data_IF_189621872935
#
_entry.id   IF_189621872935
#
_cell.length_a   1.000
_cell.length_b   1.000
_cell.length_c   1.000
_cell.angle_alpha   90.00
_cell.angle_beta   90.00
_cell.angle_gamma   90.00
#
_symmetry.space_group_name_H-M   'P 1'
#
loop_
_entity.id
_entity.type
_entity.pdbx_description
1 polymer ?
#
# COMPACT_ATOMS: atom_id res chain seq x y z
N UNK A 1 -3.88 20.23 57.15
CA UNK A 1 -4.98 20.05 57.82
C UNK A 1 -6.20 20.83 56.91
N UNK A 2 -7.38 20.51 56.50
CA UNK A 2 -8.26 19.17 56.79
C UNK A 2 -8.17 18.20 55.55
N UNK A 3 -7.78 17.01 55.74
CA UNK A 3 -8.28 15.86 56.28
C UNK A 3 -9.96 15.37 55.32
N UNK A 4 -10.36 14.45 55.03
CA UNK A 4 -9.82 12.98 55.52
C UNK A 4 -9.93 11.65 54.63
N UNK A 5 -9.17 10.54 54.52
CA UNK A 5 -9.64 9.61 54.78
C UNK A 5 -10.82 8.66 54.31
N UNK A 6 -11.16 7.58 53.83
CA UNK A 6 -11.79 6.39 54.63
C UNK A 6 -10.98 5.41 53.05
N UNK A 7 -10.21 4.00 53.59
CA UNK A 7 -9.92 3.43 54.42
C UNK A 7 -11.40 2.88 54.03
N UNK A 8 -11.49 1.01 54.14
CA UNK A 8 -10.69 0.20 54.12
C UNK A 8 -11.36 -0.76 53.90
N UNK A 9 -10.98 -2.06 52.91
CA UNK A 9 -11.16 -3.73 53.85
C UNK A 9 -10.62 -4.75 52.48
N UNK A 10 -9.25 -5.30 52.56
CA UNK A 10 -9.11 -6.43 53.10
C UNK A 10 -8.98 -7.81 52.22
N UNK A 11 -8.04 -8.16 51.23
CA UNK A 11 -7.60 -9.62 52.40
C UNK A 11 -8.34 -10.48 51.36
N UNK A 12 -7.99 -12.27 51.41
CA UNK A 12 -6.32 -12.36 51.27
C UNK A 12 -5.94 -13.83 50.18
N UNK A 13 -4.72 -14.10 50.64
CA UNK A 13 -3.93 -15.05 50.08
C UNK A 13 -4.30 -16.32 49.81
N UNK A 14 -4.33 -17.27 48.57
CA UNK A 14 -3.38 -18.31 48.80
C UNK A 14 -2.70 -18.98 47.47
N UNK A 15 -1.30 -19.10 47.71
CA UNK A 15 -0.63 -20.14 46.46
C UNK A 15 -0.86 -21.40 46.55
N UNK A 16 -0.98 -22.15 45.46
CA UNK A 16 -0.14 -23.60 45.84
C UNK A 16 -0.14 -24.00 43.90
N UNK A 17 1.15 -24.47 43.72
CA UNK A 17 1.37 -25.15 42.34
C UNK A 17 1.60 -26.68 43.05
N UNK A 18 1.68 -27.43 42.19
CA UNK A 18 1.68 -27.72 40.64
C UNK A 18 1.27 -29.64 40.45
N UNK A 19 0.99 -29.77 39.28
CA UNK A 19 0.41 -31.09 38.44
C UNK A 19 0.76 -31.63 37.62
N UNK A 20 1.81 -31.84 37.02
CA UNK A 20 2.75 -32.76 36.12
C UNK A 20 2.03 -34.15 35.45
N UNK A 21 2.65 -34.43 34.21
CA UNK A 21 1.77 -35.49 33.28
C UNK A 21 1.42 -36.19 32.66
N UNK A 22 0.63 -36.89 31.72
CA UNK A 22 1.48 -37.55 30.33
C UNK A 22 0.84 -37.79 29.22
N UNK A 23 1.29 -38.19 28.21
CA UNK A 23 1.25 -39.40 27.44
C UNK A 23 1.06 -39.01 26.07
N UNK A 24 1.77 -39.69 25.13
CA UNK A 24 1.74 -39.65 23.45
C UNK A 24 0.82 -40.52 22.73
N UNK A 25 0.33 -39.70 21.45
CA UNK A 25 0.03 -40.77 20.39
C UNK A 25 0.19 -39.80 18.80
N UNK A 26 1.09 -40.66 18.45
CA UNK A 26 1.57 -40.24 16.70
C UNK A 26 -0.09 -40.75 15.98
N UNK A 27 -0.18 -39.78 14.69
CA UNK A 27 -0.95 -40.47 13.72
C UNK A 27 -0.59 -39.39 12.84
N UNK A 28 -0.01 -39.72 11.51
CA UNK A 28 -0.24 -40.13 9.92
C UNK A 28 -0.79 -38.58 9.34
N UNK A 29 -0.54 -37.71 8.78
CA UNK A 29 -1.15 -36.95 7.80
C UNK A 29 -1.43 -37.23 6.18
N UNK A 30 -2.76 -37.40 6.45
CA UNK A 30 -3.31 -37.14 5.01
C UNK A 30 -4.04 -35.96 4.83
N UNK A 31 -3.47 -35.74 3.67
CA UNK A 31 -4.20 -33.81 2.50
C UNK A 31 -5.30 -34.37 2.61
N UNK A 32 -6.41 -33.24 2.86
CA UNK A 32 -7.66 -33.25 2.91
C UNK A 32 -7.84 -31.80 2.43
N UNK A 33 -8.21 -31.15 1.34
CA UNK A 33 -9.07 -30.03 0.87
C UNK A 33 -9.94 -30.11 1.57
N UNK A 34 -10.42 -29.24 2.28
CA UNK A 34 -11.89 -29.23 2.91
C UNK A 34 -13.41 -28.40 2.05
N UNK A 35 -14.21 -29.56 2.06
CA UNK A 35 -15.26 -28.48 1.23
C UNK A 35 -16.13 -27.96 2.05
N UNK A 36 -16.60 -26.39 1.91
CA UNK A 36 -17.77 -26.00 2.93
C UNK A 36 -19.15 -26.46 2.80
N UNK A 37 -19.86 -27.17 3.98
CA UNK A 37 -21.18 -27.70 4.50
C UNK A 37 -22.39 -26.41 4.17
N UNK A 38 -23.10 -26.70 3.50
CA UNK A 38 -24.09 -25.66 3.89
C UNK A 38 -25.41 -26.75 4.84
N UNK A 39 -26.19 -25.89 5.78
CA UNK A 39 -26.84 -26.10 6.34
C UNK A 39 -28.20 -25.38 6.05
N UNK A 40 -29.15 -25.96 6.32
CA UNK A 40 -30.51 -25.25 5.42
C UNK A 40 -31.37 -24.71 6.29
N UNK A 41 -31.90 -23.69 6.33
CA UNK A 41 -33.30 -22.88 6.67
C UNK A 41 -34.06 -22.30 7.78
N UNK A 42 -34.04 -21.67 8.11
CA UNK A 42 -35.38 -20.64 8.78
C UNK A 42 -35.95 -20.07 8.16
N UNK A 43 -37.28 -20.12 8.10
CA UNK A 43 -38.18 -20.15 7.14
C UNK A 43 -39.03 -18.88 7.17
N UNK A 44 -38.50 -17.31 7.48
CA UNK A 44 -38.93 -16.31 7.47
C UNK A 44 -37.98 -14.94 7.17
N UNK A 45 -36.94 -15.18 6.44
CA UNK A 45 -36.58 -14.51 5.40
C UNK A 45 -35.57 -15.72 4.55
N UNK A 46 -35.92 -15.58 3.41
CA UNK A 46 -34.78 -15.80 2.10
C UNK A 46 -33.42 -15.30 2.20
N UNK A 47 -32.45 -15.57 3.53
CA UNK A 47 -31.33 -15.45 3.59
C UNK A 47 -30.65 -16.81 3.56
N UNK A 48 -29.87 -16.24 2.46
CA UNK A 48 -28.74 -17.56 2.34
C UNK A 48 -27.82 -16.51 3.24
N UNK A 49 -27.59 -17.16 4.72
CA UNK A 49 -26.81 -16.65 5.58
C UNK A 49 -25.95 -18.20 5.84
N UNK A 50 -24.77 -18.09 4.57
CA UNK A 50 -23.80 -19.17 5.02
C UNK A 50 -22.36 -18.77 5.67
N UNK A 51 -22.25 -19.90 7.06
CA UNK A 51 -21.54 -19.65 7.74
C UNK A 51 -20.15 -20.40 7.70
N UNK A 52 -18.77 -19.25 7.13
CA UNK A 52 -17.67 -19.68 7.22
C UNK A 52 -16.91 -19.69 8.32
N UNK A 53 -16.31 -20.65 8.74
CA UNK A 53 -15.71 -21.30 9.94
C UNK A 53 -14.09 -21.60 9.86
N UNK A 54 -13.50 -20.45 10.84
CA UNK A 54 -11.86 -20.97 10.92
C UNK A 54 -11.94 -22.06 11.99
N UNK A 55 -11.25 -22.61 11.94
CA UNK A 55 -10.38 -23.46 12.90
C UNK A 55 -9.56 -22.65 13.94
N UNK A 56 -10.13 -23.07 15.29
CA UNK A 56 -8.76 -22.63 16.19
C UNK A 56 -7.22 -23.67 16.49
N UNK A 57 -6.50 -22.81 15.32
CA UNK A 57 -5.26 -23.56 15.38
C UNK A 57 -4.39 -22.74 16.39
N UNK A 58 -3.47 -23.43 16.88
CA UNK A 58 -2.29 -23.00 17.58
C UNK A 58 -1.60 -22.20 16.69
N UNK A 59 -1.52 -22.40 15.60
CA UNK A 59 -0.49 -21.96 14.35
C UNK A 59 -1.31 -20.86 13.64
N UNK A 60 -0.37 -20.03 12.90
CA UNK A 60 -1.52 -19.20 11.52
C UNK A 60 -0.74 -20.28 10.47
N UNK A 61 -2.30 -20.89 10.26
CA UNK A 61 -2.20 -21.74 8.58
C UNK A 61 -2.44 -21.14 7.42
N UNK A 62 -1.48 -20.81 6.70
CA UNK A 62 -2.14 -20.14 5.34
C UNK A 62 -3.34 -20.86 4.59
N UNK A 63 -4.20 -21.22 4.80
CA UNK A 63 -5.40 -21.47 4.35
C UNK A 63 -5.80 -20.84 3.76
N UNK A 64 -5.92 -19.94 2.71
CA UNK A 64 -6.99 -19.57 1.47
C UNK A 64 -8.45 -19.84 1.78
N UNK A 65 -9.19 -19.19 2.16
CA UNK A 65 -10.61 -19.87 1.87
C UNK A 65 -10.68 -19.13 0.86
N UNK A 66 -11.28 -20.07 -0.57
CA UNK A 66 -12.26 -19.77 -1.47
C UNK A 66 -13.37 -20.19 -1.62
N UNK A 67 -14.31 -19.55 -1.84
CA UNK A 67 -16.36 -19.71 -2.03
C UNK A 67 -16.28 -19.09 -3.22
N UNK A 68 -17.32 -20.33 -4.51
CA UNK A 68 -18.12 -19.86 -5.19
C UNK A 68 -19.35 -19.44 -5.14
N UNK A 69 -20.28 -18.44 -5.54
CA UNK A 69 -21.38 -17.80 -5.42
C UNK A 69 -22.21 -17.29 -6.64
N UNK A 70 -23.06 -17.33 -6.34
CA UNK A 70 -23.82 -16.57 -7.42
C UNK A 70 -24.74 -15.53 -7.01
N UNK A 71 -24.99 -14.55 -7.52
CA UNK A 71 -25.75 -13.52 -7.48
C UNK A 71 -27.27 -13.59 -8.36
N UNK A 72 -28.20 -13.99 -8.00
CA UNK A 72 -29.74 -14.66 -8.77
C UNK A 72 -30.72 -13.40 -8.56
N UNK A 73 -32.05 -13.53 -9.55
CA UNK A 73 -33.52 -13.34 -9.02
C UNK A 73 -33.72 -13.50 -7.92
N UNK A 74 -33.65 -14.65 -7.21
CA UNK A 74 -33.94 -15.66 -5.63
C UNK A 74 -33.42 -14.70 -4.91
N UNK A 75 -31.97 -14.40 -4.56
CA UNK A 75 -31.59 -13.52 -3.39
C UNK A 75 -32.28 -12.40 -3.13
N UNK A 76 -32.01 -11.84 -1.76
CA UNK A 76 -32.47 -11.01 -0.61
C UNK A 76 -32.01 -9.43 -1.43
N UNK A 77 -32.90 -8.82 -2.01
CA UNK A 77 -33.14 -7.51 -2.41
C UNK A 77 -33.21 -6.68 -1.16
N UNK A 78 -32.47 -5.60 -1.78
CA UNK A 78 -31.96 -4.46 -1.11
C UNK A 78 -32.69 -3.22 -2.26
N UNK A 79 -33.47 -2.19 -1.46
CA UNK A 79 -33.97 -0.79 -2.04
C UNK A 79 -33.19 -0.16 -1.99
N UNK A 80 -32.53 1.04 -2.43
CA UNK A 80 -32.05 1.99 -1.80
C UNK A 80 -33.27 2.94 -1.62
N UNK A 81 -33.03 3.60 -0.49
CA UNK A 81 -33.77 4.81 0.43
C UNK A 81 -34.06 5.85 -0.10
N UNK A 82 -32.72 6.42 -0.57
CA UNK A 82 -32.40 7.60 -1.15
C UNK A 82 -32.79 7.82 -2.95
N UNK A 83 -32.79 6.03 -3.49
CA UNK A 83 -33.17 5.82 -4.65
C UNK A 83 -34.05 4.82 -5.18
N UNK A 84 -35.30 4.55 -4.59
CA UNK A 84 -36.23 3.65 -4.67
C UNK A 84 -36.43 2.57 -5.94
N UNK A 85 -36.12 3.29 -6.93
CA UNK A 85 -35.89 2.50 -8.40
C UNK A 85 -34.64 1.72 -8.57
N UNK A 86 -33.57 1.78 -7.58
CA UNK A 86 -32.81 1.22 -7.32
C UNK A 86 -32.58 -0.26 -6.52
N UNK A 87 -32.51 -1.43 -7.17
CA UNK A 87 -32.21 -2.18 -6.15
C UNK A 87 -31.27 -3.44 -6.58
N UNK A 88 -30.55 -3.61 -5.43
CA UNK A 88 -29.66 -5.30 -5.66
C UNK A 88 -29.76 -6.45 -4.82
N UNK A 89 -29.49 -7.25 -5.20
CA UNK A 89 -29.08 -8.76 -4.73
C UNK A 89 -27.63 -8.95 -3.78
N UNK A 90 -28.61 -9.33 -2.98
CA UNK A 90 -27.76 -9.43 -1.64
C UNK A 90 -27.42 -11.21 -1.45
N UNK A 91 -25.96 -11.77 -1.10
CA UNK A 91 -25.49 -13.15 -0.66
C UNK A 91 -24.78 -12.73 0.86
N UNK A 92 -25.15 -12.91 1.67
CA UNK A 92 -24.53 -12.50 3.27
C UNK A 92 -23.67 -14.37 3.98
N UNK A 93 -22.43 -13.84 4.10
CA UNK A 93 -21.50 -15.05 4.54
C UNK A 93 -21.07 -14.61 5.98
N UNK A 94 -21.46 -15.07 7.10
CA UNK A 94 -21.50 -15.59 8.18
C UNK A 94 -19.92 -15.68 8.74
N UNK A 95 -19.37 -14.87 9.19
CA UNK A 95 -17.42 -15.22 9.65
C UNK A 95 -17.72 -15.76 11.26
N UNK A 96 -17.28 -17.05 11.43
CA UNK A 96 -17.22 -17.40 12.80
C UNK A 96 -16.16 -18.01 13.22
N UNK A 97 -15.69 -17.97 14.54
CA UNK A 97 -14.11 -18.42 14.65
C UNK A 97 -13.08 -17.44 14.71
N UNK A 98 -13.53 -15.73 14.68
CA UNK A 98 -12.41 -15.11 14.19
C UNK A 98 -11.87 -14.77 15.48
N UNK A 99 -10.29 -14.63 15.73
CA UNK A 99 -9.32 -14.30 16.56
C UNK A 99 -9.59 -12.65 16.53
N UNK A 100 -9.50 -12.33 18.15
CA UNK A 100 -9.17 -10.73 18.41
C UNK A 100 -7.53 -10.23 17.78
N UNK A 101 -7.64 -8.97 17.08
CA UNK A 101 -6.18 -8.57 16.17
C UNK A 101 -6.06 -9.84 14.74
N UNK A 102 -7.07 -10.79 14.57
CA UNK A 102 -6.73 -11.83 13.19
C UNK A 102 -7.11 -10.48 12.04
N UNK A 103 -6.28 -10.19 11.13
CA UNK A 103 -6.18 -9.80 9.80
C UNK A 103 -6.37 -10.66 8.87
N UNK A 104 -7.61 -10.40 8.01
CA UNK A 104 -8.15 -11.10 6.99
C UNK A 104 -8.42 -9.88 5.58
N UNK A 105 -7.97 -10.85 4.39
CA UNK A 105 -8.23 -9.92 3.31
C UNK A 105 -9.27 -10.72 2.79
N UNK A 106 -10.41 -10.24 2.12
CA UNK A 106 -11.30 -10.25 1.28
C UNK A 106 -11.03 -10.11 -0.25
N UNK A 107 -11.41 -10.94 -1.23
CA UNK A 107 -11.50 -10.61 -2.20
C UNK A 107 -12.79 -11.03 -2.84
N UNK A 108 -13.28 -10.28 -3.76
CA UNK A 108 -14.44 -10.94 -4.66
C UNK A 108 -14.38 -10.57 -6.12
N UNK A 109 -14.36 -11.31 -6.95
CA UNK A 109 -14.14 -11.34 -8.18
C UNK A 109 -15.25 -12.30 -9.12
N UNK A 110 -15.91 -11.23 -9.79
CA UNK A 110 -16.68 -11.64 -10.98
C UNK A 110 -16.40 -10.97 -12.37
N UNK A 111 -16.66 -11.91 -13.37
CA UNK A 111 -16.50 -11.52 -15.01
C UNK A 111 -17.92 -11.22 -15.31
N UNK A 112 -19.06 -11.35 -14.29
CA UNK A 112 -20.68 -10.98 -14.86
C UNK A 112 -20.96 -9.95 -14.19
N UNK A 113 -20.55 -9.17 -13.18
CA UNK A 113 -21.02 -7.76 -12.72
C UNK A 113 -19.54 -7.03 -12.01
N UNK A 114 -20.04 -5.91 -11.43
CA UNK A 114 -18.94 -5.19 -11.29
C UNK A 114 -19.44 -5.01 -9.28
N UNK A 115 -18.49 -5.71 -9.22
CA UNK A 115 -18.53 -6.01 -7.33
C UNK A 115 -18.34 -5.09 -6.44
N UNK A 116 -19.64 -5.49 -5.49
CA UNK A 116 -19.37 -4.98 -3.98
C UNK A 116 -19.60 -5.39 -2.88
N UNK A 117 -18.71 -5.29 -2.17
CA UNK A 117 -18.47 -5.91 -0.82
C UNK A 117 -18.85 -4.83 0.10
N UNK A 118 -19.43 -5.49 0.93
CA UNK A 118 -19.63 -5.21 2.14
C UNK A 118 -19.00 -5.60 3.31
N UNK A 119 -18.55 -4.98 4.16
CA UNK A 119 -18.48 -5.70 5.66
C UNK A 119 -19.33 -4.91 6.83
N UNK A 120 -20.26 -5.96 7.70
CA UNK A 120 -21.22 -5.52 7.88
C UNK A 120 -21.35 -5.95 9.69
N UNK A 121 -21.89 -5.49 10.68
CA UNK A 121 -22.19 -5.83 12.22
C UNK A 121 -23.66 -6.00 11.94
N UNK A 122 -23.42 -7.36 11.90
CA UNK A 122 -25.29 -8.33 11.16
C UNK A 122 -26.05 -7.95 12.88
N UNK A 123 -25.67 -7.20 14.01
CA UNK A 123 -26.74 -6.77 14.96
C UNK A 123 -26.94 -5.54 14.82
N UNK A 124 -25.94 -4.75 14.15
CA UNK A 124 -26.75 -3.12 14.14
C UNK A 124 -27.21 -3.14 12.35
N UNK A 125 -26.26 -3.93 11.36
CA UNK A 125 -27.28 -4.23 10.17
C UNK A 125 -25.89 -2.88 9.40
N UNK A 126 -25.22 -2.25 10.10
CA UNK A 126 -24.11 -0.69 9.87
C UNK A 126 -23.12 -1.61 8.73
N UNK A 127 -23.03 -1.13 8.05
CA UNK A 127 -21.85 -1.09 7.42
C UNK A 127 -20.19 -0.86 7.79
N UNK A 128 -19.31 -1.49 8.09
CA UNK A 128 -18.14 -1.33 8.73
C UNK A 128 -17.05 -0.87 7.99
N UNK A 129 -17.37 -1.39 6.41
CA UNK A 129 -16.14 -1.13 5.79
C UNK A 129 -17.26 -1.61 4.39
N UNK A 130 -16.90 -0.82 3.03
CA UNK A 130 -17.48 -1.22 2.30
C UNK A 130 -16.58 -1.01 0.91
N UNK A 131 -16.74 -1.70 -0.24
CA UNK A 131 -15.59 -0.94 -1.35
C UNK A 131 -16.36 -1.53 -2.59
N UNK A 132 -16.59 -0.83 -3.56
CA UNK A 132 -17.40 -1.06 -4.38
C UNK A 132 -16.07 0.11 -5.76
N UNK A 133 -15.62 -1.15 -6.26
CA UNK A 133 -14.82 -0.38 -7.60
C UNK A 133 -15.23 0.02 -8.25
N UNK A 134 -15.92 1.80 -8.20
CA UNK A 134 -16.57 1.89 -9.44
C UNK A 134 -15.39 2.86 -10.47
N UNK A 135 -14.84 2.01 -10.97
CA UNK A 135 -14.59 2.98 -12.42
C UNK A 135 -13.91 1.68 -13.09
N UNK A 136 -13.82 1.36 -14.45
CA UNK A 136 -14.34 0.88 -15.10
C UNK A 136 -12.51 -0.23 -15.33
N UNK A 137 -12.03 -1.65 -15.18
CA UNK A 137 -11.92 -2.76 -16.25
C UNK A 137 -11.87 -3.62 -15.06
N UNK A 138 -12.23 -3.51 -13.62
CA UNK A 138 -12.19 -4.41 -13.24
C UNK A 138 -13.61 -5.07 -12.09
N UNK A 139 -13.68 -5.78 -12.49
CA UNK A 139 -15.44 -6.33 -12.08
C UNK A 139 -15.34 -6.55 -10.37
N UNK A 140 -14.07 -6.61 -10.03
CA UNK A 140 -13.46 -7.31 -8.69
C UNK A 140 -13.59 -5.84 -7.21
N UNK A 141 -13.42 -6.61 -5.99
CA UNK A 141 -13.61 -5.93 -4.72
C UNK A 141 -13.01 -6.29 -3.86
N UNK A 142 -12.26 -5.50 -3.32
CA UNK A 142 -11.51 -6.10 -1.91
C UNK A 142 -11.23 -5.50 -0.60
N UNK A 143 -11.70 -6.11 0.49
CA UNK A 143 -11.39 -5.71 2.04
C UNK A 143 -11.07 -6.45 2.38
N UNK A 144 -9.69 -5.26 3.53
CA UNK A 144 -8.95 -6.12 4.42
C UNK A 144 -9.37 -5.79 5.59
N UNK A 145 -9.42 -6.42 6.93
CA UNK A 145 -10.24 -5.81 8.17
C UNK A 145 -8.76 -6.64 8.95
N UNK A 146 -9.01 -5.97 10.41
CA UNK A 146 -8.79 -6.26 11.65
C UNK A 146 -9.46 -6.77 12.47
N UNK A 147 -9.73 -8.18 13.28
CA UNK A 147 -10.89 -8.53 13.68
C UNK A 147 -10.96 -7.76 15.53
N UNK A 148 -11.99 -6.80 15.75
CA UNK A 148 -12.29 -6.14 16.49
C UNK A 148 -12.85 -6.75 17.44
N UNK A 149 -12.37 -6.52 18.68
CA UNK A 149 -13.43 -7.31 19.91
C UNK A 149 -15.05 -6.95 20.16
N UNK A 150 -15.42 -7.84 20.75
CA UNK A 150 -16.88 -7.72 20.51
C UNK A 150 -17.80 -8.03 19.27
N UNK A 151 -16.96 -7.83 18.62
CA UNK A 151 -17.64 -7.39 17.36
C UNK A 151 -18.07 -8.99 16.15
N UNK A 152 -19.00 -9.22 15.65
CA UNK A 152 -19.50 -10.33 14.90
C UNK A 152 -19.16 -9.10 13.36
N UNK A 153 -18.97 -10.35 12.19
CA UNK A 153 -18.89 -10.16 11.19
C UNK A 153 -19.84 -10.39 9.82
N UNK A 154 -20.33 -10.25 9.52
CA UNK A 154 -21.21 -10.38 7.85
C UNK A 154 -20.09 -9.71 6.51
N UNK A 155 -20.16 -10.82 5.75
CA UNK A 155 -19.55 -10.26 4.16
C UNK A 155 -20.76 -9.95 3.79
N UNK A 156 -21.26 -8.77 3.08
CA UNK A 156 -22.08 -8.67 2.19
C UNK A 156 -21.54 -8.50 0.45
N UNK A 157 -22.07 -9.74 -0.43
CA UNK A 157 -21.50 -9.41 -1.85
C UNK A 157 -22.53 -9.17 -2.18
N UNK A 158 -22.64 -8.10 -3.07
CA UNK A 158 -23.55 -7.29 -3.79
C UNK A 158 -23.19 -6.75 -5.30
N UNK A 159 -24.09 -6.34 -6.30
CA UNK A 159 -23.28 -5.90 -7.25
C UNK A 159 -23.42 -4.09 -7.11
N UNK A 160 -22.17 -3.63 -7.88
CA UNK A 160 -22.69 -1.68 -8.10
C UNK A 160 -23.74 -1.68 -8.91
N UNK A 161 -24.03 -2.53 -9.91
CA UNK A 161 -25.11 -2.34 -10.76
C UNK A 161 -26.56 -2.93 -10.54
N UNK A 162 -27.21 -1.97 -10.57
CA UNK A 162 -28.91 -2.64 -10.37
C UNK A 162 -29.43 -3.81 -10.97
N UNK A 163 -29.65 -5.04 -9.81
CA UNK A 163 -30.32 -6.20 -10.25
C UNK A 163 -29.32 -7.07 -11.67
N UNK A 164 -27.57 -6.65 -11.07
CA UNK A 164 -27.44 -7.37 -11.92
C UNK A 164 -27.03 -8.96 -11.32
N UNK A 165 -26.55 -10.17 -12.35
CA UNK A 165 -26.91 -11.12 -11.30
C UNK A 165 -25.89 -11.59 -12.63
N UNK A 166 -25.03 -12.61 -11.82
CA UNK A 166 -24.01 -13.51 -12.43
C UNK A 166 -22.94 -14.31 -11.26
N UNK A 167 -22.17 -15.28 -11.73
CA UNK A 167 -21.21 -16.23 -10.77
C UNK A 167 -20.40 -15.05 -10.30
N UNK A 168 -19.62 -15.60 -9.21
CA UNK A 168 -18.63 -14.85 -8.40
C UNK A 168 -17.58 -15.93 -7.40
N UNK A 169 -16.10 -15.73 -7.46
CA UNK A 169 -15.83 -16.00 -6.75
C UNK A 169 -15.18 -15.29 -5.44
N UNK A 170 -15.17 -15.99 -3.83
CA UNK A 170 -14.86 -14.83 -2.33
C UNK A 170 -13.67 -15.42 -2.15
N UNK A 171 -12.74 -14.80 -1.65
CA UNK A 171 -11.69 -15.19 -1.32
C UNK A 171 -11.33 -14.44 -0.18
N UNK A 172 -10.69 -15.24 0.71
CA UNK A 172 -10.59 -14.78 2.01
C UNK A 172 -8.64 -15.35 3.07
N UNK A 173 -8.06 -14.72 2.49
CA UNK A 173 -6.55 -14.74 2.82
C UNK A 173 -6.02 -14.01 4.40
N UNK A 174 -5.95 -15.06 5.16
CA UNK A 174 -5.60 -14.93 6.13
C UNK A 174 -4.32 -14.26 6.48
N UNK A 175 -4.13 -13.17 6.53
CA UNK A 175 -2.73 -12.23 6.81
C UNK A 175 -1.80 -13.02 7.70
N UNK A 176 -0.33 -13.71 7.89
CA UNK A 176 -0.13 -14.57 8.74
C UNK A 176 0.38 -13.26 9.81
N UNK A 177 0.39 -13.43 11.23
CA UNK A 177 0.63 -13.04 12.31
C UNK A 177 1.97 -13.03 12.48
N UNK A 178 3.02 -11.74 12.05
CA UNK A 178 4.11 -11.93 11.94
C UNK A 178 5.04 -13.10 11.81
N UNK A 179 6.13 -13.19 10.87
CA UNK A 179 7.56 -13.93 11.18
C UNK A 179 8.32 -13.18 11.11
N UNK A 180 8.24 -13.15 12.58
CA UNK A 180 9.54 -12.47 13.24
C UNK A 180 9.54 -10.47 13.08
N UNK A 181 10.62 -10.42 13.23
CA UNK A 181 11.24 -8.53 12.90
C UNK A 181 10.68 -7.87 12.22
N UNK A 182 10.56 -8.66 10.52
CA UNK A 182 10.04 -8.11 9.57
C UNK A 182 9.07 -8.96 8.73
N UNK A 183 8.51 -7.86 8.49
CA UNK A 183 7.09 -7.90 7.82
C UNK A 183 6.69 -7.41 6.41
N UNK A 184 6.98 -8.09 5.20
CA UNK A 184 6.33 -7.79 3.96
C UNK A 184 5.40 -7.13 3.51
N UNK A 185 4.20 -7.57 4.24
CA UNK A 185 3.16 -6.96 4.35
C UNK A 185 2.49 -5.62 5.49
N UNK A 186 3.65 -5.11 5.98
CA UNK A 186 3.13 -4.41 7.24
C UNK A 186 4.63 -4.22 8.09
N UNK A 187 5.83 -3.53 7.50
CA UNK A 187 6.72 -3.70 8.24
C UNK A 187 6.97 -2.30 8.65
N UNK A 188 7.00 -1.84 9.90
CA UNK A 188 7.30 -0.11 10.61
C UNK A 188 8.48 -0.38 11.05
N UNK A 189 9.22 0.69 10.68
CA UNK A 189 10.66 0.77 11.51
C UNK A 189 11.23 1.87 10.40
N UNK A 190 11.84 3.30 11.42
CA UNK A 190 12.66 4.17 10.82
C UNK A 190 13.65 3.36 9.77
N UNK A 191 13.73 3.98 8.39
CA UNK A 191 14.57 3.35 7.51
C UNK A 191 15.98 3.67 8.11
N UNK A 192 16.66 2.33 8.08
CA UNK A 192 18.05 2.02 8.56
C UNK A 192 18.96 1.74 7.41
N UNK A 193 19.12 2.39 6.77
CA UNK A 193 19.88 2.06 5.58
C UNK A 193 21.01 1.40 5.98
N UNK A 194 21.61 1.58 7.39
CA UNK A 194 23.28 1.33 7.12
C UNK A 194 22.75 -0.18 7.81
N UNK A 195 21.46 -0.68 8.43
CA UNK A 195 21.47 -2.29 8.59
C UNK A 195 20.87 -2.75 7.33
N UNK A 196 20.12 -2.10 6.48
CA UNK A 196 19.71 -2.61 5.16
C UNK A 196 20.86 -2.87 3.95
N UNK A 197 21.85 -1.77 3.88
CA UNK A 197 23.01 -2.12 3.18
C UNK A 197 23.99 -3.29 3.80
N UNK A 198 24.48 -2.82 4.92
CA UNK A 198 25.12 -4.27 5.47
C UNK A 198 24.20 -5.45 5.06
N UNK A 199 23.49 -5.91 5.40
CA UNK A 199 22.82 -6.70 5.62
C UNK A 199 22.62 -7.50 3.71
N UNK A 200 22.52 -6.70 3.01
CA UNK A 200 22.58 -6.59 1.53
C UNK A 200 23.78 -7.50 0.75
N UNK A 201 24.91 -6.77 1.72
CA UNK A 201 26.61 -7.01 1.21
C UNK A 201 27.17 -8.32 2.67
N UNK A 202 26.04 -8.85 3.31
CA UNK A 202 26.70 -9.89 4.12
C UNK A 202 27.50 -9.62 4.83
N UNK A 203 27.16 -8.04 5.76
CA UNK A 203 28.24 -7.66 6.87
C UNK A 203 27.31 -7.56 7.64
N UNK A 204 27.95 -7.75 9.14
CA UNK A 204 27.30 -6.99 10.42
C UNK A 204 27.26 -5.60 10.23
N UNK A 205 26.04 -4.97 11.10
CA UNK A 205 25.48 -3.73 10.99
C UNK A 205 26.40 -2.72 10.88
N UNK A 206 27.04 -1.82 10.29
CA UNK A 206 27.74 -0.45 9.82
C UNK A 206 28.05 -0.16 11.36
N UNK A 207 29.81 0.63 11.34
CA UNK A 207 29.69 1.04 13.11
C UNK A 207 29.11 2.53 12.96
N UNK A 208 28.44 2.94 13.81
CA UNK A 208 28.03 4.33 13.87
C UNK A 208 29.04 5.10 13.51
N UNK A 209 28.61 6.65 12.51
CA UNK A 209 29.15 7.43 12.53
C UNK A 209 29.24 8.95 13.22
N UNK A 210 29.84 9.94 12.90
CA UNK A 210 29.21 11.36 13.76
C UNK A 210 28.26 11.81 12.52
N UNK A 211 27.06 11.70 13.56
CA UNK A 211 26.17 12.54 12.74
C UNK A 211 26.72 14.65 12.10
N UNK A 212 25.84 14.30 10.95
CA UNK A 212 25.97 15.46 10.47
C UNK A 212 25.30 16.37 11.24
N UNK A 213 24.00 16.84 11.93
CA UNK A 213 23.68 17.72 12.72
C UNK A 213 22.10 18.64 11.97
N UNK A 214 22.11 19.55 12.18
CA UNK A 214 21.78 20.58 12.18
C UNK A 214 19.97 20.16 11.12
N UNK A 215 20.04 20.49 10.03
CA UNK A 215 19.46 20.74 8.66
C UNK A 215 19.12 19.24 8.39
N UNK A 216 20.27 18.22 8.51
CA UNK A 216 20.87 17.02 8.03
C UNK A 216 20.03 15.93 8.92
N UNK A 217 19.32 16.11 9.88
CA UNK A 217 18.67 15.14 10.58
C UNK A 217 17.69 13.81 10.27
N UNK A 218 17.30 14.04 8.48
CA UNK A 218 17.04 13.19 7.85
C UNK A 218 17.89 12.15 7.86
N UNK A 219 18.99 12.53 7.45
CA UNK A 219 20.16 11.60 6.66
C UNK A 219 20.47 11.23 7.87
N UNK A 220 21.05 11.61 9.01
CA UNK A 220 21.05 11.07 10.19
C UNK A 220 20.36 9.94 10.92
N UNK A 221 19.39 10.68 10.52
CA UNK A 221 18.01 9.50 11.31
C UNK A 221 17.72 7.73 10.61
N UNK A 222 18.29 8.31 9.06
CA UNK A 222 18.25 7.30 8.37
C UNK A 222 19.47 6.46 8.09
N UNK A 223 20.36 7.18 8.71
CA UNK A 223 21.61 6.63 9.00
C UNK A 223 22.41 6.46 7.44
N UNK A 224 22.48 7.19 7.06
CA UNK A 224 22.84 7.48 5.51
C UNK A 224 24.40 8.17 5.61
N UNK A 225 24.96 8.80 6.75
CA UNK A 225 26.66 8.58 6.56
C UNK A 225 27.19 7.40 7.37
N UNK A 226 26.75 6.55 7.76
CA UNK A 226 27.13 5.15 8.22
C UNK A 226 27.40 4.46 6.83
N UNK A 227 26.27 4.37 5.71
CA UNK A 227 26.52 4.11 4.59
C UNK A 227 27.41 4.53 3.41
N UNK A 228 27.99 5.90 3.45
CA UNK A 228 28.73 6.28 2.93
C UNK A 228 29.95 6.27 3.52
N UNK A 229 30.48 6.49 4.51
CA UNK A 229 31.70 5.77 5.23
C UNK A 229 32.04 4.21 4.57
N UNK A 230 31.24 3.33 4.27
CA UNK A 230 31.50 2.22 3.53
C UNK A 230 32.00 2.88 1.87
N UNK A 231 31.57 3.76 1.35
CA UNK A 231 32.10 4.15 0.40
C UNK A 231 30.32 3.67 -1.12
N UNK A 232 29.25 3.69 -0.51
CA UNK A 232 28.08 3.34 -0.94
C UNK A 232 27.16 4.91 -1.25
N UNK A 233 27.17 4.85 -2.00
CA UNK A 233 26.44 6.64 -2.16
C UNK A 233 25.56 5.95 -3.63
N UNK A 234 24.89 5.28 -4.04
CA UNK A 234 24.37 4.90 -5.27
C UNK A 234 24.67 5.20 -6.73
N UNK A 235 25.95 4.65 -6.98
CA UNK A 235 26.79 4.73 -7.85
C UNK A 235 26.51 3.88 -8.79
N UNK A 236 25.92 3.78 -10.74
CA UNK A 236 25.25 3.78 -11.07
C UNK A 236 23.74 3.23 -10.92
N UNK A 237 23.30 3.71 -10.28
CA UNK A 237 21.75 3.85 -10.01
C UNK A 237 21.16 4.98 -10.86
N UNK A 238 20.13 4.18 -11.79
CA UNK A 238 19.01 5.33 -11.89
C UNK A 238 18.16 5.14 -10.92
N UNK A 239 17.09 6.17 -10.91
CA UNK A 239 16.11 6.35 -9.94
C UNK A 239 15.13 7.63 -10.95
N UNK A 240 14.27 6.91 -11.49
CA UNK A 240 13.17 7.51 -11.85
C UNK A 240 12.50 8.41 -10.78
N UNK A 241 11.91 9.84 -10.79
CA UNK A 241 11.30 10.57 -10.32
C UNK A 241 10.00 10.98 -11.18
N UNK A 242 8.82 10.50 -10.63
CA UNK A 242 7.73 10.64 -11.23
C UNK A 242 7.08 11.99 -10.32
N UNK A 243 6.75 13.43 -10.85
CA UNK A 243 6.37 14.32 -10.13
C UNK A 243 5.96 15.03 -11.41
N UNK A 244 6.36 16.44 -10.85
CA UNK A 244 6.13 18.10 -11.61
C UNK A 244 7.53 18.26 -12.61
N UNK A 245 8.44 17.29 -12.59
CA UNK A 245 9.45 17.22 -13.66
C UNK A 245 10.55 18.04 -12.63
N UNK A 246 11.62 18.16 -13.10
CA UNK A 246 12.80 18.42 -12.48
C UNK A 246 13.81 19.60 -13.41
N UNK A 247 14.06 20.86 -12.23
CA UNK A 247 15.28 21.56 -12.83
C UNK A 247 16.31 20.90 -12.76
N UNK A 248 16.64 20.21 -14.36
CA UNK A 248 18.05 19.48 -14.88
C UNK A 248 19.50 20.52 -14.67
N UNK A 249 19.18 21.54 -14.55
CA UNK A 249 20.16 22.74 -14.21
C UNK A 249 20.29 23.10 -12.86
N UNK A 250 19.77 22.80 -12.19
CA UNK A 250 20.16 23.15 -11.15
C UNK A 250 21.66 22.73 -10.45
N UNK A 251 22.75 23.86 -9.94
CA UNK A 251 23.97 23.45 -9.68
C UNK A 251 24.17 22.59 -8.84
N UNK A 252 22.95 21.89 -7.99
CA UNK A 252 23.51 20.77 -6.98
C UNK A 252 22.77 19.19 -7.60
N UNK A 253 21.87 19.40 -8.57
CA UNK A 253 21.33 18.24 -9.19
C UNK A 253 22.13 17.97 -10.66
N UNK A 254 22.69 18.77 -11.29
CA UNK A 254 23.03 18.75 -12.79
C UNK A 254 23.90 17.64 -12.91
N UNK A 255 25.04 17.62 -12.31
CA UNK A 255 25.90 16.33 -12.16
C UNK A 255 25.36 15.06 -12.29
N UNK A 256 24.04 15.33 -11.37
CA UNK A 256 23.47 13.23 -11.55
C UNK A 256 22.20 13.50 -11.98
N UNK A 257 21.73 14.29 -13.04
CA UNK A 257 20.95 13.71 -14.70
C UNK A 257 21.25 12.95 -14.98
N UNK A 258 20.29 11.83 -15.08
CA UNK A 258 20.18 10.72 -16.01
C UNK A 258 20.40 11.35 -17.59
N UNK A 259 21.20 10.83 -18.23
CA UNK A 259 21.26 10.89 -20.01
C UNK A 259 20.65 9.89 -21.31
N UNK A 260 19.90 9.72 -21.42
CA UNK A 260 19.51 8.75 -22.69
C UNK A 260 20.51 8.59 -23.29
N UNK A 261 21.57 7.56 -23.30
CA UNK A 261 22.46 7.39 -24.27
C UNK A 261 22.50 6.95 -26.08
N UNK A 262 21.26 6.21 -25.93
CA UNK A 262 20.35 6.13 -27.57
C UNK A 262 20.26 6.93 -28.20
N UNK A 263 19.85 8.45 -27.59
CA UNK A 263 19.54 10.32 -28.32
C UNK A 263 20.81 10.60 -29.11
N UNK A 264 20.36 11.24 -30.05
CA UNK A 264 21.36 12.05 -30.49
C UNK A 264 20.95 14.13 -30.31
N UNK A 265 21.24 14.46 -29.74
CA UNK A 265 20.10 15.96 -28.58
C UNK A 265 20.00 16.64 -30.02
N UNK A 266 18.81 16.66 -29.98
CA UNK A 266 17.27 17.99 -30.69
C UNK A 266 17.90 17.60 -32.45
N UNK A 267 17.96 16.71 -32.78
CA UNK A 267 17.59 15.94 -34.39
C UNK A 267 16.33 15.84 -34.86
N UNK A 268 15.20 16.14 -33.64
CA UNK A 268 13.91 15.62 -34.00
C UNK A 268 13.60 14.44 -34.29
N UNK A 269 13.97 13.86 -34.04
CA UNK A 269 14.05 11.70 -34.25
C UNK A 269 14.37 11.09 -33.11
N UNK A 270 13.43 9.86 -32.82
CA UNK A 270 13.26 8.95 -31.64
C UNK A 270 14.54 8.20 -32.40
N UNK A 271 15.48 7.78 -31.85
CA UNK A 271 16.91 7.45 -32.62
C UNK A 271 17.06 5.89 -31.81
N UNK A 272 16.54 6.01 -30.61
CA UNK A 272 16.43 4.47 -30.02
C UNK A 272 15.04 4.07 -30.33
N UNK A 273 14.05 4.53 -31.07
CA UNK A 273 12.99 3.54 -31.16
C UNK A 273 12.25 3.63 -29.79
N UNK A 274 12.43 4.05 -29.10
CA UNK A 274 11.53 3.84 -27.39
C UNK A 274 10.21 4.61 -27.76
N UNK A 275 10.14 5.09 -28.66
CA UNK A 275 8.58 6.05 -28.53
C UNK A 275 8.70 7.34 -28.61
N UNK A 276 10.04 8.05 -28.24
CA UNK A 276 9.62 9.06 -27.54
C UNK A 276 11.13 10.11 -28.08
N UNK A 277 10.20 10.74 -29.00
CA UNK A 277 11.49 12.03 -29.93
C UNK A 277 12.61 12.25 -28.61
N UNK A 278 13.85 12.59 -28.84
CA UNK A 278 14.94 13.19 -28.11
C UNK A 278 14.68 13.23 -26.37
N UNK A 279 13.96 12.52 -26.06
CA UNK A 279 14.09 11.74 -24.79
C UNK A 279 15.27 11.91 -23.85
N UNK A 280 16.23 13.04 -24.27
CA UNK A 280 17.75 13.67 -23.45
C UNK A 280 18.05 13.19 -22.27
N UNK A 281 16.90 13.70 -21.29
CA UNK A 281 16.43 13.20 -19.94
C UNK A 281 15.52 12.89 -19.22
N UNK A 282 14.77 12.73 -19.84
CA UNK A 282 13.14 12.36 -19.31
C UNK A 282 12.60 12.24 -20.33
N UNK A 283 11.00 12.02 -19.85
CA UNK A 283 9.94 12.60 -20.76
C UNK A 283 9.33 13.10 -19.58
N UNK A 284 7.67 14.03 -20.43
CA UNK A 284 6.90 14.68 -19.53
C UNK A 284 5.79 14.01 -20.88
N UNK A 285 4.65 13.53 -19.89
CA UNK A 285 3.44 12.97 -19.94
C UNK A 285 2.38 14.07 -19.25
N UNK A 286 2.82 15.07 -19.15
CA UNK A 286 1.84 15.85 -17.90
C UNK A 286 1.85 16.91 -19.58
N UNK A 287 0.05 17.42 -19.45
CA UNK A 287 0.02 18.40 -20.28
C UNK A 287 0.22 17.91 -22.33
N UNK A 288 1.07 18.02 -22.02
CA UNK A 288 1.61 17.30 -23.69
C UNK A 288 2.91 16.92 -23.59
N UNK A 289 2.61 15.40 -24.52
CA UNK A 289 3.90 14.54 -24.83
C UNK A 289 4.89 15.25 -25.10
N UNK A 290 6.14 15.54 -24.70
CA UNK A 290 6.89 16.15 -25.08
C UNK A 290 8.70 15.97 -24.42
N UNK A 291 9.78 15.99 -24.47
CA UNK A 291 10.77 16.15 -24.16
C UNK A 291 11.52 17.23 -22.86
N UNK A 292 9.93 18.33 -23.00
CA UNK A 292 10.30 19.07 -21.79
C UNK A 292 10.29 18.93 -20.30
N UNK A 293 11.17 18.38 -19.61
CA UNK A 293 11.04 17.75 -18.31
C UNK A 293 11.31 18.58 -16.59
N UNK A 294 11.42 20.30 -17.75
CA UNK A 294 11.57 21.30 -16.72
C UNK A 294 10.03 20.80 -15.51
N UNK A 295 11.09 21.85 -14.30
CA UNK A 295 9.77 21.65 -13.32
C UNK A 295 9.22 23.20 -12.96
N UNK A 296 8.81 23.50 -12.80
CA UNK A 296 7.55 25.07 -13.37
C UNK A 296 6.91 24.86 -11.77
N UNK A 297 7.12 24.04 -10.81
CA UNK A 297 6.39 24.09 -9.85
C UNK A 297 7.27 23.94 -8.40
N UNK A 298 8.47 23.27 -8.26
CA UNK A 298 9.32 23.06 -7.81
C UNK A 298 9.47 21.79 -7.18
N UNK A 299 8.49 20.81 -6.67
CA UNK A 299 8.09 20.11 -6.11
C UNK A 299 9.47 18.59 -6.09
N UNK A 300 9.14 18.17 -7.47
CA UNK A 300 9.98 17.20 -8.15
C UNK A 300 11.59 17.67 -7.96
N UNK A 301 12.09 18.92 -8.58
CA UNK A 301 13.25 19.33 -8.02
C UNK A 301 13.69 18.87 -6.43
N UNK A 302 12.93 19.46 -5.69
CA UNK A 302 13.05 19.28 -4.14
C UNK A 302 13.10 17.59 -3.90
N UNK A 303 12.60 16.90 -4.35
CA UNK A 303 12.23 14.99 -4.20
C UNK A 303 13.88 14.56 -5.01
N UNK A 304 13.85 15.36 -6.36
CA UNK A 304 15.24 14.67 -6.35
C UNK A 304 16.54 14.75 -5.79
N UNK A 305 16.37 16.74 -5.16
CA UNK A 305 17.52 16.93 -4.32
C UNK A 305 17.79 15.93 -2.84
N UNK A 306 16.19 15.18 -2.39
CA UNK A 306 16.51 14.58 -1.37
C UNK A 306 16.82 13.11 -1.55
N UNK A 307 16.85 12.56 -2.63
CA UNK A 307 17.54 11.51 -3.59
C UNK A 307 18.91 11.57 -3.91
N UNK A 308 19.12 12.33 -4.42
CA UNK A 308 20.63 12.22 -4.98
C UNK A 308 21.13 13.82 -5.37
N UNK A 309 20.80 14.94 -4.52
CA UNK A 309 21.49 16.19 -4.47
C UNK A 309 23.07 15.51 -4.37
N UNK A 310 23.52 16.62 -5.04
CA UNK A 310 25.67 16.06 -5.42
C UNK A 310 26.15 16.53 -3.68
N UNK A 311 26.82 15.64 -3.40
CA UNK A 311 27.80 15.87 -2.39
C UNK A 311 29.09 16.84 -2.97
N UNK A 312 28.52 18.12 -3.06
CA UNK A 312 29.60 19.24 -3.81
C UNK A 312 29.65 20.41 -3.18
N UNK A 313 29.44 20.64 -1.72
CA UNK A 313 29.76 21.80 -0.66
C UNK A 313 28.87 22.69 -1.17
N UNK A 314 27.67 22.95 -2.01
CA UNK A 314 26.49 23.60 -2.14
C UNK A 314 25.44 23.08 -1.44
N UNK A 315 24.28 23.99 -1.10
CA UNK A 315 23.54 23.58 -1.10
C UNK A 315 23.18 21.69 -0.03
N UNK A 316 22.76 21.08 -0.55
CA UNK A 316 22.00 19.84 0.43
C UNK A 316 22.87 18.50 -0.28
N UNK A 317 22.85 17.35 0.39
CA UNK A 317 23.23 16.22 -0.06
C UNK A 317 22.51 15.15 -0.11
N UNK A 318 22.14 14.35 -1.04
CA UNK A 318 21.33 13.24 -1.28
C UNK A 318 21.35 11.99 -0.53
N UNK A 319 20.82 11.28 -0.29
CA UNK A 319 20.79 10.06 0.80
C UNK A 319 21.74 9.31 -0.30
N UNK A 320 21.49 9.24 -2.18
CA UNK A 320 22.00 8.72 -2.81
C UNK A 320 22.59 9.24 -3.81
N UNK A 321 23.79 10.80 -3.50
CA UNK A 321 24.81 11.17 -4.16
C UNK A 321 25.26 11.32 -4.93
N UNK A 322 25.18 9.54 -5.32
CA UNK A 322 26.20 9.23 -6.89
C UNK A 322 25.07 8.67 -8.02
N UNK A 323 23.63 8.44 -7.15
CA UNK A 323 22.86 8.21 -8.12
C UNK A 323 22.51 8.72 -9.38
N UNK A 324 21.49 8.37 -10.50
CA UNK A 324 21.04 9.41 -11.38
C UNK A 324 19.54 9.70 -11.39
N UNK A 325 19.09 10.86 -11.31
CA UNK A 325 17.87 10.71 -11.87
C UNK A 325 17.26 10.99 -12.75
N UNK A 326 15.96 10.13 -13.51
CA UNK A 326 15.76 10.31 -14.47
C UNK A 326 14.61 11.11 -14.07
N UNK A 327 13.76 12.38 -14.37
CA UNK A 327 13.13 13.65 -14.70
C UNK A 327 11.92 12.73 -15.21
N UNK A 328 10.75 12.12 -14.89
CA UNK A 328 9.62 12.04 -15.12
C UNK A 328 8.33 12.42 -14.58
N UNK A 329 7.97 13.39 -15.80
CA UNK A 329 7.18 14.36 -15.68
C UNK A 329 5.35 13.92 -15.78
N UNK A 330 4.45 13.76 -14.78
CA UNK A 330 3.36 12.81 -15.18
C UNK A 330 2.29 13.94 -14.43
N UNK A 331 2.58 14.83 -13.73
CA UNK A 331 1.75 16.22 -12.51
C UNK A 331 1.83 17.62 -13.39
N UNK A 332 1.10 17.82 -13.60
CA UNK A 332 1.24 19.70 -14.25
C UNK A 332 0.31 20.11 -13.31
N UNK A 333 0.75 21.59 -12.69
CA UNK A 333 0.20 21.79 -11.55
C UNK A 333 -1.28 23.06 -11.92
N UNK A 334 -1.71 23.65 -12.88
CA UNK A 334 -3.16 23.85 -13.18
C UNK A 334 -3.29 23.92 -14.71
N UNK A 335 -2.75 23.62 -16.04
CA UNK A 335 -3.13 24.05 -17.10
C UNK A 335 -4.16 23.08 -18.04
N UNK A 336 -3.65 21.95 -18.30
CA UNK A 336 -3.96 20.53 -19.45
C UNK A 336 -4.33 19.54 -18.57
N UNK A 337 -5.70 19.70 -18.14
CA UNK A 337 -6.64 18.58 -18.10
C UNK A 337 -5.81 17.07 -17.66
N UNK A 338 -4.89 17.22 -16.81
CA UNK A 338 -3.66 16.21 -16.15
C UNK A 338 -4.32 15.52 -15.49
N UNK A 339 -5.46 16.22 -14.40
CA UNK A 339 -5.42 15.25 -13.08
C UNK A 339 -6.85 14.21 -14.07
N UNK A 340 -7.55 14.21 -15.17
CA UNK A 340 -7.72 13.79 -15.90
C UNK A 340 -7.50 12.47 -16.36
N UNK A 341 -5.83 12.29 -16.88
CA UNK A 341 -5.45 11.86 -17.00
C UNK A 341 -4.22 10.93 -15.85
N UNK A 342 -4.16 11.46 -14.71
CA UNK A 342 -3.63 11.29 -13.77
C UNK A 342 -3.40 10.00 -13.97
N UNK A 343 -4.11 8.63 -13.84
CA UNK A 343 -3.61 7.42 -14.39
C UNK A 343 -2.90 6.89 -14.69
N UNK A 344 -3.19 7.51 -16.62
CA UNK A 344 -2.88 7.08 -17.43
C UNK A 344 -1.05 7.61 -17.69
N UNK A 345 -0.82 9.02 -17.07
CA UNK A 345 0.11 9.73 -16.58
C UNK A 345 1.20 8.99 -16.70
N UNK A 346 0.74 8.86 -15.30
CA UNK A 346 1.18 7.88 -14.00
C UNK A 346 1.90 6.33 -14.40
N UNK A 347 0.79 5.54 -14.89
CA UNK A 347 1.17 4.33 -15.77
C UNK A 347 2.24 4.48 -16.95
N UNK A 348 2.27 5.63 -17.44
CA UNK A 348 2.75 5.24 -19.07
C UNK A 348 4.45 5.76 -18.21
N UNK A 349 4.65 7.05 -17.71
CA UNK A 349 5.90 7.10 -16.76
C UNK A 349 6.24 6.00 -16.39
N UNK A 350 5.36 5.09 -15.41
CA UNK A 350 6.04 3.98 -14.46
C UNK A 350 6.84 2.93 -15.90
N UNK A 351 6.02 2.78 -16.89
CA UNK A 351 6.33 1.97 -17.96
C UNK A 351 7.83 2.48 -18.88
N UNK A 352 7.77 3.84 -19.16
CA UNK A 352 8.72 4.45 -19.38
C UNK A 352 10.08 4.29 -18.24
N UNK A 353 10.11 4.54 -17.26
CA UNK A 353 11.24 4.66 -16.30
C UNK A 353 12.37 3.26 -16.53
N UNK A 354 10.76 1.95 -16.20
CA UNK A 354 11.29 0.75 -16.30
C UNK A 354 12.16 0.20 -17.61
N UNK A 355 11.54 0.64 -18.84
CA UNK A 355 12.25 0.22 -20.15
C UNK A 355 13.22 1.03 -20.46
N UNK A 356 13.61 2.36 -19.32
CA UNK A 356 14.79 2.70 -19.55
C UNK A 356 15.64 2.69 -18.82
N UNK A 357 15.28 1.40 -17.99
CA UNK A 357 16.88 0.90 -17.18
C UNK A 357 16.65 1.67 -15.76
N UNK A 358 15.46 2.35 -15.60
CA UNK A 358 15.45 2.59 -13.79
C UNK A 358 15.12 1.23 -13.35
N UNK A 359 15.86 1.55 -11.96
CA UNK A 359 16.20 0.65 -10.86
C UNK A 359 14.90 1.02 -10.16
N UNK A 360 15.01 2.12 -9.42
CA UNK A 360 13.65 2.11 -8.69
C UNK A 360 12.73 3.39 -9.33
N UNK A 361 11.78 3.68 -8.71
CA UNK A 361 10.75 4.95 -9.03
C UNK A 361 10.34 5.73 -8.17
N UNK A 362 10.44 6.45 -7.93
CA UNK A 362 9.79 7.26 -6.83
C UNK A 362 8.63 8.05 -7.25
N UNK A 363 7.68 7.79 -6.39
CA UNK A 363 5.77 8.46 -6.51
C UNK A 363 5.90 9.44 -5.57
N UNK A 364 6.16 10.30 -5.43
CA UNK A 364 5.48 11.57 -4.35
C UNK A 364 4.19 12.27 -5.12
N UNK A 365 3.21 11.39 -5.12
CA UNK A 365 2.16 11.71 -6.17
C UNK A 365 0.67 10.50 -5.33
N UNK A 366 -0.35 11.13 -4.90
CA UNK A 366 -1.61 10.24 -4.65
C UNK A 366 -3.10 10.92 -5.44
N UNK A 367 -4.03 10.00 -5.14
CA UNK A 367 -5.19 10.50 -5.55
C UNK A 367 -6.03 10.90 -4.60
N UNK A 368 -6.91 11.48 -4.56
CA UNK A 368 -8.12 12.08 -3.54
C UNK A 368 -9.08 11.04 -3.18
N UNK A 369 -9.23 10.55 -2.05
CA UNK A 369 -10.93 10.09 -1.73
C UNK A 369 -12.27 10.59 -3.03
N UNK A 370 -12.46 10.06 -3.40
CA UNK A 370 -13.62 10.65 -5.08
C UNK A 370 -12.91 10.44 -5.99
N UNK A 371 -11.57 10.20 -6.33
CA UNK A 371 -11.05 10.02 -8.03
C UNK A 371 -11.24 8.58 -8.46
N UNK A 372 -11.25 8.40 -9.63
CA UNK A 372 -11.24 7.28 -10.17
C UNK A 372 -9.69 6.21 -9.52
N UNK A 373 -10.10 5.06 -9.70
CA UNK A 373 -9.39 4.16 -9.53
C UNK A 373 -8.03 4.13 -10.18
N UNK A 374 -6.53 4.12 -9.66
CA UNK A 374 -5.70 3.93 -10.49
C UNK A 374 -5.36 2.50 -11.22
N UNK A 375 -6.46 1.74 -11.73
CA UNK A 375 -6.12 0.56 -12.41
C UNK A 375 -5.00 0.70 -13.14
N UNK A 376 -4.67 1.30 -14.19
CA UNK A 376 -3.48 1.68 -15.31
C UNK A 376 -2.31 1.33 -14.23
N UNK A 377 -2.01 2.20 -13.38
CA UNK A 377 -0.91 2.50 -12.63
C UNK A 377 -0.67 0.95 -11.80
N UNK A 378 -1.93 0.91 -11.18
CA UNK A 378 -1.54 -1.05 -10.54
C UNK A 378 -1.15 -1.88 -11.56
N UNK A 379 -1.60 -2.07 -12.78
CA UNK A 379 -1.18 -2.91 -13.44
C UNK A 379 0.42 -2.71 -14.31
N UNK A 380 0.50 -1.03 -13.88
CA UNK A 380 2.42 -0.77 -14.43
C UNK A 380 3.18 -1.15 -13.31
N UNK A 381 2.76 -1.02 -11.53
CA UNK A 381 3.29 -1.45 -10.83
C UNK A 381 3.52 -3.34 -10.61
N UNK A 382 2.48 -3.90 -11.29
CA UNK A 382 2.70 -5.83 -11.66
C UNK A 382 3.65 -5.73 -12.52
N UNK A 383 3.70 -4.35 -13.77
CA UNK A 383 5.22 -4.86 -14.82
C UNK A 383 6.37 -4.39 -13.78
N UNK A 384 6.79 -3.50 -12.78
CA UNK A 384 7.85 -2.83 -12.45
C UNK A 384 8.30 -3.74 -11.47
N UNK A 385 7.09 -4.75 -10.47
CA UNK A 385 7.67 -6.10 -9.57
C UNK A 385 8.55 -7.31 -10.57
N UNK A 386 7.38 -7.76 -11.87
CA UNK A 386 8.22 -8.30 -12.75
C UNK A 386 9.54 -7.86 -13.14
N UNK A 387 10.06 -6.93 -13.75
CA UNK A 387 11.30 -6.56 -14.31
C UNK A 387 12.48 -6.52 -12.79
N UNK A 388 11.60 -6.80 -11.91
CA UNK A 388 12.80 -6.27 -10.46
C UNK A 388 12.86 -5.05 -10.09
N UNK A 389 11.88 -4.17 -10.07
CA UNK A 389 12.40 -2.54 -10.33
C UNK A 389 11.53 -1.96 -9.05
N UNK A 390 12.10 -1.66 -8.10
CA UNK A 390 11.53 -0.82 -6.95
C UNK A 390 10.64 0.13 -6.88
N UNK A 391 9.54 0.34 -6.70
CA UNK A 391 8.33 1.39 -6.36
C UNK A 391 8.46 2.03 -5.36
N UNK A 392 8.39 3.15 -4.88
CA UNK A 392 8.67 3.99 -3.50
C UNK A 392 7.54 4.77 -4.11
N UNK A 393 5.97 5.24 -2.71
CA UNK A 393 5.11 5.76 -2.93
C UNK A 393 4.60 6.27 -2.06
N UNK A 394 4.08 7.80 -1.95
CA UNK A 394 4.35 8.87 -0.84
C UNK A 394 2.49 7.62 -0.20
N UNK A 395 2.31 7.97 0.78
CA UNK A 395 1.40 7.06 1.95
C UNK A 395 -0.10 8.48 1.93
N UNK A 396 0.05 9.44 1.23
CA UNK A 396 -0.77 11.02 1.67
C UNK A 396 -0.22 12.23 2.98
N UNK A 397 -1.18 12.98 2.69
CA UNK A 397 -1.06 14.27 4.16
C UNK A 397 -2.04 14.44 4.49
N UNK A 398 -3.53 13.41 3.69
CA UNK A 398 -4.68 14.27 4.44
C UNK A 398 -5.39 13.25 5.81
N UNK A 399 -4.19 13.20 6.51
CA UNK A 399 -4.85 12.95 8.26
C UNK A 399 -5.34 13.85 8.95
N UNK A 400 -5.11 14.47 9.35
CA UNK A 400 -5.60 16.18 9.90
C UNK A 400 -6.90 16.39 9.32
N UNK A 401 -6.63 16.46 7.65
CA UNK A 401 -7.67 17.93 7.01
C UNK A 401 -8.90 16.66 6.62
N UNK A 402 -8.76 15.25 6.37
CA UNK A 402 -9.44 13.89 5.77
C UNK A 402 -9.97 13.50 7.02
N UNK A 403 -9.08 12.99 8.09
CA UNK A 403 -9.16 11.66 8.96
C UNK A 403 -8.95 10.85 8.28
N UNK A 404 -7.99 10.65 7.09
CA UNK A 404 -7.08 9.15 6.59
C UNK A 404 -6.88 8.10 7.72
N UNK A 405 -7.25 7.18 7.21
CA UNK A 405 -6.97 6.17 7.95
C UNK A 405 -6.53 4.89 7.59
N UNK A 406 -5.97 5.14 6.01
CA UNK A 406 -5.18 4.38 5.48
C UNK A 406 -4.52 5.13 4.16
N UNK A 407 -3.37 4.81 3.72
CA UNK A 407 -2.66 5.26 2.22
C UNK A 407 -3.71 5.34 1.18
N UNK A 408 -3.28 6.43 0.37
CA UNK A 408 -4.15 7.01 -0.74
C UNK A 408 -3.37 6.05 -1.63
N UNK A 409 -3.72 5.82 -2.92
CA UNK A 409 -3.28 5.60 -4.55
C UNK A 409 -1.89 6.02 -4.79
N UNK A 410 -1.45 5.63 -5.37
CA UNK A 410 -0.80 4.73 -5.56
C UNK A 410 -0.08 3.65 -4.03
N UNK A 411 0.44 3.99 -3.29
CA UNK A 411 0.87 3.52 -2.26
C UNK A 411 -0.03 2.73 -1.32
N UNK A 412 -1.20 2.44 -1.44
CA UNK A 412 -2.27 1.85 -1.21
C UNK A 412 -1.94 0.28 -1.85
N UNK A 413 -1.24 0.44 -3.36
CA UNK A 413 -0.99 -0.97 -3.47
C UNK A 413 -0.02 -1.62 -3.26
N UNK A 414 0.97 -1.31 -2.38
CA UNK A 414 1.99 -1.49 -1.35
C UNK A 414 1.08 -2.85 -1.06
N UNK A 415 -0.06 -2.78 -0.10
CA UNK A 415 -0.60 -3.59 0.32
C UNK A 415 -0.79 -5.00 -0.57
N UNK A 416 -1.20 -4.97 -2.27
CA UNK A 416 -0.67 -6.25 -3.37
C UNK A 416 0.86 -6.43 -3.40
N UNK A 417 1.48 -6.07 -2.62
CA UNK A 417 2.81 -6.51 -2.76
C UNK A 417 3.87 -5.70 -4.18
N UNK A 418 2.58 -4.58 -4.44
CA UNK A 418 3.21 -3.80 -5.98
C UNK A 418 4.47 -2.48 -5.51
N UNK A 419 4.95 -2.45 -4.34
CA UNK A 419 5.55 -1.01 -3.77
C UNK A 419 5.90 -1.05 -2.30
N UNK A 420 6.80 0.16 -2.47
CA UNK A 420 6.56 0.67 -0.66
C UNK A 420 6.12 1.72 -0.68
N UNK A 421 5.12 1.85 0.40
CA UNK A 421 4.36 2.59 0.71
C UNK A 421 5.25 3.46 2.10
N UNK A 422 5.05 4.63 1.96
CA UNK A 422 6.25 5.75 3.10
C UNK A 422 5.70 6.50 3.90
N UNK A 423 5.05 6.95 4.74
CA UNK A 423 4.80 7.74 6.01
C UNK A 423 5.86 8.64 6.19
N UNK A 424 5.15 10.27 6.59
CA UNK A 424 6.02 11.51 7.03
C UNK A 424 6.39 10.76 8.32
N UNK A 425 7.51 12.07 9.32
CA UNK A 425 7.82 11.63 10.72
C UNK A 425 8.34 12.84 10.51
N UNK A 426 8.75 13.72 11.56
CA UNK A 426 9.32 14.58 12.18
C UNK A 426 10.81 14.11 12.70
N UNK A 427 11.43 14.74 13.12
CA UNK A 427 13.03 15.18 13.83
C UNK A 427 12.89 14.78 14.80
N UNK A 428 11.68 14.80 16.11
CA UNK A 428 11.43 13.89 17.15
C UNK A 428 11.31 12.27 16.84
N UNK A 429 11.14 12.14 15.76
CA UNK A 429 10.81 10.46 15.23
C UNK A 429 9.42 10.01 15.72
N UNK A 430 8.38 10.78 15.91
CA UNK A 430 7.41 11.35 15.85
C UNK A 430 5.86 10.73 14.18
N UNK A 431 5.17 10.77 14.12
CA UNK A 431 4.27 10.16 12.59
C UNK A 431 3.88 11.75 12.85
N UNK A 432 4.21 12.69 11.32
CA UNK A 432 3.83 14.14 11.32
C UNK A 432 2.13 13.84 11.33
N UNK A 433 1.54 15.06 11.93
CA UNK A 433 0.11 15.27 12.12
C UNK A 433 -0.59 14.96 10.84
N UNK A 434 -0.29 15.24 10.20
CA UNK A 434 -0.82 15.40 8.54
C UNK A 434 -0.48 13.66 7.83
N UNK A 435 0.56 13.06 8.77
CA UNK A 435 0.82 11.86 7.69
C UNK A 435 -0.55 11.05 7.46
N UNK A 436 -0.86 10.68 6.25
CA UNK A 436 -1.40 9.24 6.20
C UNK A 436 -0.93 8.10 6.57
N UNK A 437 -1.63 7.28 7.16
CA UNK A 437 -0.74 5.46 8.19
C UNK A 437 -0.57 5.12 6.88
N UNK A 438 1.23 4.95 6.41
CA UNK A 438 1.67 3.77 5.48
C UNK A 438 0.81 2.44 5.94
N UNK A 439 0.19 2.20 6.35
CA UNK A 439 -0.50 0.93 6.46
C UNK A 439 -1.53 0.91 8.10
N UNK A 440 -1.90 0.35 8.65
CA UNK A 440 -2.83 -0.03 9.86
C UNK A 440 -2.50 -0.73 11.75
N UNK A 441 -1.22 -0.37 11.40
CA UNK A 441 -0.71 -0.72 12.94
C UNK A 441 0.16 1.31 13.70
N UNK A 442 -0.64 1.74 14.59
CA UNK A 442 0.09 2.55 15.36
C UNK A 442 1.81 1.87 15.47
N UNK A 443 2.47 2.79 15.24
CA UNK A 443 3.67 3.02 16.11
C UNK A 443 4.16 3.17 17.20
N UNK A 444 4.41 2.06 18.11
CA UNK A 444 4.49 2.25 19.33
C UNK A 444 6.17 2.32 19.36
N UNK A 445 6.97 3.49 19.71
CA UNK A 445 8.44 4.03 19.62
C UNK A 445 8.40 3.19 20.95
#
# INVERSE_FOLDING_TARGET
MPSGRLQSHLQLQHSLQPGELTHRSSLSFKNKTFHAAASTTDSRSRRKDIAIKFPPSKTPTDKDVVLKGKLSHQDTVYSDPFHPQTSYYLDHYRLLGLRQGQQLHIELESSRFDAYLALIDPRTNKILASNNNSTLQGTDSSLTFTVKPNLNYVIRVSSATSRATGSYELSLHNFPASVGKFNFSYGYGLVDAAAAVARAVGQKPFKAVRDLGSSNWGLDLVKAPEVWAKGYAGKNVTVAVLDTGVDIRHPDLEANIWKNQGEIPNNGLDDDRNGFIDDIHGWNFAGRDSNDVSDFYGHGTHVAGTIAATRNRFGVTGVAHAAKIMPVRVIDSEEDNSFQKFDANVAAGIRYAVQNGAKVISMSLGSYPGDPNMRQTELALKYVRRAGVVAVMASGNERDSLGAVQPIEPALFGLKRLGIGVGAIDSQRRVASFSTPAGRKPLSF
#
